data_IF_461298469310
#
_entry.id   IF_461298469310
#
_cell.length_a   1.000
_cell.length_b   1.000
_cell.length_c   1.000
_cell.angle_alpha   90.00
_cell.angle_beta   90.00
_cell.angle_gamma   90.00
#
_symmetry.space_group_name_H-M   'P 1'
#
loop_
_entity.id
_entity.type
_entity.pdbx_description
1 polymer ?
#
# COMPACT_ATOMS: atom_id res chain seq x y z
N UNK A 1 -74.34 -18.92 -0.25
CA UNK A 1 -74.15 -18.99 0.61
C UNK A 1 -72.50 -19.07 0.70
N UNK A 2 -71.19 -18.60 1.02
CA UNK A 2 -70.92 -19.16 2.24
C UNK A 2 -70.32 -20.19 2.48
N UNK A 3 -68.74 -20.01 2.36
CA UNK A 3 -67.45 -19.62 3.91
C UNK A 3 -66.14 -19.38 3.14
N UNK A 4 -65.90 -18.63 3.99
CA UNK A 4 -64.15 -18.29 3.78
C UNK A 4 -63.41 -18.87 4.64
N UNK A 5 -62.13 -19.39 4.96
CA UNK A 5 -61.11 -19.16 5.84
C UNK A 5 -59.28 -19.72 5.44
N UNK A 6 -58.91 -19.07 5.44
CA UNK A 6 -57.12 -19.45 5.66
C UNK A 6 -56.51 -19.94 5.13
N UNK A 7 -55.53 -20.09 4.91
CA UNK A 7 -54.22 -18.35 5.22
C UNK A 7 -52.87 -20.07 5.44
N UNK A 8 -51.60 -19.84 5.03
CA UNK A 8 -50.76 -20.16 5.61
C UNK A 8 -49.43 -19.21 4.36
N UNK A 9 -48.66 -18.40 5.14
CA UNK A 9 -47.62 -17.64 4.68
C UNK A 9 -46.60 -18.92 4.55
N UNK A 10 -45.99 -19.25 3.47
CA UNK A 10 -44.63 -19.33 3.25
C UNK A 10 -43.73 -18.66 3.14
N UNK A 11 -42.60 -18.76 4.39
CA UNK A 11 -41.42 -18.31 4.70
C UNK A 11 -40.33 -18.54 3.30
N UNK A 12 -40.18 -17.65 2.36
CA UNK A 12 -39.23 -18.08 1.30
C UNK A 12 -37.94 -17.97 2.02
N UNK A 13 -36.70 -18.53 2.85
CA UNK A 13 -35.42 -18.69 3.36
C UNK A 13 -34.84 -18.01 2.36
N UNK A 14 -34.32 -16.95 1.95
CA UNK A 14 -33.62 -16.41 0.93
C UNK A 14 -32.13 -16.75 1.91
N UNK A 15 -31.67 -17.83 1.46
CA UNK A 15 -30.43 -18.19 2.09
C UNK A 15 -29.39 -17.63 1.38
N UNK A 16 -28.47 -16.66 2.17
CA UNK A 16 -27.82 -15.98 1.14
C UNK A 16 -26.76 -17.17 1.02
N UNK A 17 -25.95 -17.49 -0.06
CA UNK A 17 -24.55 -18.25 -1.05
C UNK A 17 -23.67 -16.71 -0.84
N UNK A 18 -23.20 -16.64 0.70
CA UNK A 18 -22.09 -16.13 1.00
C UNK A 18 -21.08 -17.12 0.26
N UNK A 19 -21.05 -16.99 -0.90
CA UNK A 19 -19.53 -17.50 -1.77
C UNK A 19 -18.45 -16.43 -1.36
N UNK A 20 -17.82 -17.29 0.05
CA UNK A 20 -16.31 -16.99 0.21
C UNK A 20 -15.60 -17.06 -0.94
N UNK A 21 -15.24 -16.10 -1.98
CA UNK A 21 -14.13 -15.51 -3.44
C UNK A 21 -12.76 -15.58 -2.27
N UNK A 22 -12.64 -17.82 -2.22
CA UNK A 22 -11.25 -17.84 -1.39
C UNK A 22 -10.19 -16.83 -2.18
N UNK A 23 -9.79 -15.82 -1.93
CA UNK A 23 -8.90 -14.79 -2.84
C UNK A 23 -7.50 -15.80 -2.67
N UNK A 24 -7.08 -16.06 -4.21
CA UNK A 24 -6.08 -16.46 -4.80
C UNK A 24 -4.94 -16.17 -3.18
N UNK A 25 -4.15 -17.23 -3.18
CA UNK A 25 -3.15 -17.06 -2.00
C UNK A 25 -1.67 -16.25 -2.74
N UNK A 26 -1.76 -14.69 -1.91
CA UNK A 26 -0.44 -14.57 -1.96
C UNK A 26 1.00 -14.71 -2.31
N UNK A 27 1.48 -15.07 -3.33
CA UNK A 27 2.59 -15.77 -2.80
C UNK A 27 3.74 -14.92 -3.00
N UNK A 28 4.70 -14.72 -1.50
CA UNK A 28 5.93 -13.51 -2.08
C UNK A 28 6.62 -14.06 -2.35
N UNK A 29 7.82 -12.86 -2.57
CA UNK A 29 8.97 -13.10 -3.55
C UNK A 29 9.18 -12.97 -4.88
N UNK A 30 10.57 -12.77 -5.83
CA UNK A 30 11.00 -12.34 -6.94
C UNK A 30 10.26 -13.17 -8.00
N UNK A 31 9.32 -12.27 -8.85
CA UNK A 31 8.86 -13.04 -10.11
C UNK A 31 9.39 -12.52 -11.40
N UNK A 32 9.22 -13.32 -12.54
CA UNK A 32 9.89 -12.93 -13.55
C UNK A 32 8.88 -12.93 -15.16
N UNK A 33 8.97 -11.47 -15.09
CA UNK A 33 7.73 -12.43 -16.90
C UNK A 33 8.64 -10.98 -17.70
N UNK A 34 9.00 -12.27 -18.53
CA UNK A 34 9.80 -11.57 -19.47
C UNK A 34 11.48 -11.49 -18.99
N UNK A 35 11.98 -10.06 -19.57
CA UNK A 35 12.98 -9.60 -18.71
C UNK A 35 13.27 -9.15 -17.61
N UNK A 36 12.01 -8.97 -17.13
CA UNK A 36 11.98 -7.66 -16.01
C UNK A 36 11.42 -8.46 -14.46
N UNK A 37 11.90 -8.10 -13.55
CA UNK A 37 11.94 -8.77 -12.47
C UNK A 37 10.88 -8.40 -11.89
N UNK A 38 9.96 -9.04 -10.79
CA UNK A 38 9.13 -7.95 -9.82
C UNK A 38 9.20 -8.77 -8.48
N UNK A 39 9.14 -7.83 -7.54
CA UNK A 39 9.24 -8.21 -6.04
C UNK A 39 7.78 -8.24 -5.66
N UNK A 40 6.97 -9.33 -5.14
CA UNK A 40 5.89 -9.56 -4.80
C UNK A 40 5.81 -9.75 -2.98
N UNK A 41 5.49 -8.33 -2.69
CA UNK A 41 5.09 -8.17 -0.84
C UNK A 41 3.77 -9.10 -0.56
N UNK A 42 3.80 -9.54 0.52
CA UNK A 42 2.56 -10.42 0.76
C UNK A 42 2.23 -10.26 2.33
N UNK A 43 0.92 -9.61 2.92
CA UNK A 43 0.99 -9.70 4.38
C UNK A 43 -0.53 -8.05 4.67
N UNK A 44 -0.54 -7.68 5.84
CA UNK A 44 -1.78 -6.92 6.12
C UNK A 44 -1.53 -5.43 5.53
N UNK A 45 0.02 -5.25 5.31
CA UNK A 45 0.63 -3.62 5.27
C UNK A 45 -0.51 -2.86 3.71
N UNK A 46 -0.86 -1.82 4.23
CA UNK A 46 -1.17 -1.28 3.24
C UNK A 46 -0.72 0.56 3.21
N UNK A 47 -0.93 1.29 2.13
CA UNK A 47 -0.45 2.60 2.23
C UNK A 47 -1.33 3.20 0.77
N UNK A 48 -1.53 4.41 1.42
CA UNK A 48 -2.65 5.34 0.63
C UNK A 48 -1.93 6.84 0.82
N UNK A 49 -1.85 7.16 -1.03
CA UNK A 49 -1.10 8.48 -1.28
C UNK A 49 -1.93 9.31 -2.40
N UNK A 50 -2.07 10.68 -1.64
CA UNK A 50 -2.75 11.56 -2.48
C UNK A 50 -1.39 12.45 -3.55
N UNK A 51 -1.04 12.65 -4.80
CA UNK A 51 -0.62 12.95 -5.71
C UNK A 51 -1.15 13.87 -6.61
N UNK A 52 -0.81 15.16 -6.74
CA UNK A 52 -1.31 15.98 -7.99
C UNK A 52 -3.24 15.24 -8.14
N UNK A 53 -3.81 15.76 -7.27
CA UNK A 53 -5.13 15.38 -6.97
C UNK A 53 -5.76 13.84 -7.34
N UNK A 54 -4.47 13.24 -7.76
CA UNK A 54 -5.19 11.58 -7.37
C UNK A 54 -4.67 11.03 -6.47
N UNK A 55 -5.78 9.76 -5.91
CA UNK A 55 -5.22 8.77 -4.77
C UNK A 55 -4.86 7.81 -5.09
N UNK A 56 -3.88 7.43 -4.62
CA UNK A 56 -3.08 5.94 -5.09
C UNK A 56 -3.43 5.21 -3.80
N UNK A 57 -3.82 3.59 -4.33
CA UNK A 57 -3.97 2.73 -3.10
C UNK A 57 -2.55 2.08 -2.96
N UNK A 58 -2.82 1.15 -2.86
CA UNK A 58 -0.97 0.17 -2.18
C UNK A 58 -1.82 -0.96 -1.43
N UNK A 59 -1.27 -2.20 -1.58
CA UNK A 59 -2.00 -3.68 -0.80
C UNK A 59 -0.79 -4.44 -0.61
N UNK A 60 -1.26 -5.21 -0.09
CA UNK A 60 -0.47 -6.45 -0.05
C UNK A 60 1.42 -5.99 0.37
N UNK A 61 1.06 -5.73 1.26
CA UNK A 61 2.77 -5.27 1.55
C UNK A 61 2.92 -5.74 3.15
N UNK A 62 4.41 -5.78 3.40
CA UNK A 62 5.44 -6.02 4.72
C UNK A 62 5.65 -5.28 5.11
N UNK A 63 6.06 -4.80 6.79
CA UNK A 63 6.87 -4.12 7.45
C UNK A 63 7.83 -5.06 8.18
N UNK A 64 8.87 -4.83 7.54
CA UNK A 64 10.10 -5.47 8.71
C UNK A 64 10.34 -4.01 9.99
N UNK A 65 10.32 -4.86 11.11
CA UNK A 65 10.72 -3.59 12.22
C UNK A 65 11.95 -4.16 13.30
N UNK A 66 12.43 -3.01 13.15
CA UNK A 66 13.78 -4.02 14.19
C UNK A 66 14.04 -2.88 15.44
N UNK A 67 14.92 -2.83 16.32
CA UNK A 67 14.55 -1.79 17.52
C UNK A 67 15.43 -0.63 17.28
N UNK A 68 15.79 -0.36 15.88
CA UNK A 68 16.55 0.53 15.11
C UNK A 68 16.05 1.20 14.42
N UNK A 69 14.74 0.31 13.32
CA UNK A 69 14.66 0.91 11.81
C UNK A 69 13.33 0.14 11.82
N UNK A 70 12.27 0.60 10.92
CA UNK A 70 11.12 1.02 10.21
C UNK A 70 11.68 0.20 8.38
N UNK A 71 10.86 -0.93 8.08
CA UNK A 71 10.97 -0.75 6.65
C UNK A 71 10.27 -1.22 5.98
N UNK A 72 9.56 -0.48 5.64
CA UNK A 72 7.72 -0.83 4.61
C UNK A 72 7.59 -0.84 2.96
N UNK A 73 6.76 -2.03 2.45
CA UNK A 73 7.08 -2.45 1.42
C UNK A 73 5.97 -2.61 1.07
N UNK A 74 5.23 -2.36 0.36
CA UNK A 74 3.15 -2.45 -0.19
C UNK A 74 3.27 -2.15 -1.67
N UNK A 75 3.01 -3.04 -2.17
CA UNK A 75 2.28 -3.44 -3.61
C UNK A 75 3.39 -4.44 -4.25
N UNK A 76 3.62 -4.02 -5.62
CA UNK A 76 4.55 -4.65 -6.25
C UNK A 76 5.53 -3.66 -6.89
N UNK A 77 6.88 -4.26 -6.45
CA UNK A 77 8.20 -3.17 -7.05
C UNK A 77 8.36 -4.00 -7.96
N UNK A 78 8.39 -3.49 -9.23
CA UNK A 78 9.75 -3.41 -9.76
C UNK A 78 10.96 -3.12 -10.22
N UNK A 79 11.42 -4.33 -10.34
CA UNK A 79 13.23 -4.21 -10.07
C UNK A 79 14.13 -4.10 -11.53
N UNK A 80 15.25 -3.57 -11.12
CA UNK A 80 15.65 -3.03 -10.39
C UNK A 80 14.89 -1.50 -10.55
N UNK A 81 14.59 -0.72 -8.63
CA UNK A 81 14.18 -0.41 -8.78
C UNK A 81 15.21 1.06 -8.91
N UNK A 82 14.41 2.44 -9.49
CA UNK A 82 15.10 3.63 -9.66
C UNK A 82 16.42 3.78 -8.55
N UNK A 83 16.95 5.11 -8.86
CA UNK A 83 17.33 5.12 -10.43
C UNK A 83 18.35 3.99 -11.12
N UNK A 84 17.14 3.33 -12.36
CA UNK A 84 17.38 2.35 -13.53
C UNK A 84 16.90 2.88 -14.74
N UNK A 85 17.52 1.88 -15.67
CA UNK A 85 16.47 2.10 -17.03
C UNK A 85 15.29 1.69 -17.28
N UNK A 86 15.39 0.49 -16.31
CA UNK A 86 13.89 -0.10 -16.40
C UNK A 86 12.47 0.54 -15.75
N UNK A 87 11.85 1.14 -16.58
CA UNK A 87 10.91 2.01 -16.20
C UNK A 87 9.55 1.00 -15.16
N UNK A 88 9.30 1.53 -14.16
CA UNK A 88 8.49 0.70 -13.15
C UNK A 88 6.97 0.47 -13.79
N UNK A 89 6.61 -0.87 -13.49
CA UNK A 89 5.40 -1.33 -14.91
C UNK A 89 4.20 -1.58 -13.26
N UNK A 90 4.30 -1.62 -12.33
CA UNK A 90 3.88 -1.60 -10.82
C UNK A 90 3.33 -0.75 -9.88
N UNK A 91 2.92 -0.86 -9.16
CA UNK A 91 2.85 0.19 -8.45
C UNK A 91 3.47 -0.54 -6.75
N UNK A 92 4.04 0.01 -6.34
CA UNK A 92 4.66 0.01 -4.79
C UNK A 92 5.44 1.51 -4.21
N UNK A 93 4.88 1.18 -3.05
CA UNK A 93 4.98 2.47 -1.94
C UNK A 93 6.23 1.34 -0.99
N UNK A 94 7.69 2.34 -0.51
CA UNK A 94 9.01 1.82 -0.15
C UNK A 94 9.21 3.18 1.09
N UNK A 95 9.31 2.46 2.07
CA UNK A 95 9.92 3.65 3.10
C UNK A 95 10.91 2.67 3.95
N UNK A 96 12.12 3.66 4.84
CA UNK A 96 12.66 3.53 5.25
C UNK A 96 12.80 4.52 6.31
N UNK A 97 12.79 4.68 7.57
CA UNK A 97 13.24 5.20 8.67
C UNK A 97 13.74 4.71 9.51
N UNK A 98 15.06 5.05 10.30
CA UNK A 98 15.90 5.27 11.33
C UNK A 98 15.20 5.70 12.72
N UNK A 99 13.91 5.00 13.37
CA UNK A 99 13.27 5.06 14.00
C UNK A 99 13.35 4.19 15.07
N UNK A 100 13.84 4.53 16.31
CA UNK A 100 13.53 3.41 17.89
C UNK A 100 12.16 3.33 18.25
N UNK A 101 11.39 4.82 17.96
CA UNK A 101 9.96 4.86 18.46
C UNK A 101 9.30 5.54 18.30
N UNK A 102 7.90 6.05 18.43
CA UNK A 102 7.20 6.79 17.67
C UNK A 102 7.62 8.00 17.38
N UNK A 103 7.18 9.25 16.93
CA UNK A 103 7.96 10.37 16.50
C UNK A 103 7.76 10.82 15.19
N UNK A 104 8.53 12.22 15.33
CA UNK A 104 8.19 12.86 13.51
C UNK A 104 9.67 12.98 13.11
N UNK A 105 9.74 12.35 11.62
CA UNK A 105 10.80 12.56 10.87
C UNK A 105 10.67 12.83 9.88
N UNK A 106 12.12 13.40 9.31
CA UNK A 106 12.39 14.33 8.31
C UNK A 106 13.50 13.67 6.84
N UNK A 107 12.65 13.59 5.43
CA UNK A 107 13.73 13.45 4.53
C UNK A 107 15.65 13.57 4.81
N UNK A 108 16.42 12.42 4.64
CA UNK A 108 18.11 12.66 4.71
C UNK A 108 18.18 11.36 4.41
N UNK A 109 19.54 11.05 5.06
CA UNK A 109 19.99 9.74 5.53
C UNK A 109 19.23 8.92 6.61
N UNK A 110 18.80 9.08 7.08
CA UNK A 110 17.98 8.25 8.29
C UNK A 110 17.01 8.12 8.14
N UNK A 111 16.29 8.18 6.68
CA UNK A 111 14.72 8.72 6.19
C UNK A 111 14.49 8.53 4.97
N UNK A 112 13.93 7.59 4.20
CA UNK A 112 13.52 7.43 2.61
C UNK A 112 11.94 7.26 2.35
N UNK A 113 11.74 7.89 1.55
CA UNK A 113 9.64 7.69 1.44
C UNK A 113 9.82 7.43 -0.13
N UNK A 114 9.57 6.44 -0.67
CA UNK A 114 9.32 6.52 -2.37
C UNK A 114 7.93 5.73 -2.64
N UNK A 115 7.46 6.30 -4.18
CA UNK A 115 6.70 5.63 -4.53
C UNK A 115 6.82 5.46 -5.87
N UNK A 116 6.08 4.24 -6.63
CA UNK A 116 6.28 4.28 -8.22
C UNK A 116 4.69 3.85 -8.63
N UNK A 117 4.52 3.64 -9.82
CA UNK A 117 3.29 3.41 -10.80
C UNK A 117 4.05 3.36 -12.06
N UNK A 118 3.43 2.39 -13.01
CA UNK A 118 3.61 2.48 -14.43
C UNK A 118 3.87 3.67 -15.28
N UNK A 119 5.11 3.49 -15.59
CA UNK A 119 5.96 4.79 -16.19
C UNK A 119 6.24 5.84 -14.95
N UNK A 120 6.07 5.92 -13.81
CA UNK A 120 6.50 6.92 -12.81
C UNK A 120 7.24 6.40 -11.41
N UNK A 121 7.93 7.23 -10.79
CA UNK A 121 8.61 7.25 -9.52
C UNK A 121 8.95 8.18 -9.37
N UNK A 122 8.79 8.55 -7.69
CA UNK A 122 9.32 9.75 -7.36
C UNK A 122 9.68 9.46 -5.84
N UNK A 123 10.81 10.07 -5.25
CA UNK A 123 11.27 10.18 -3.91
C UNK A 123 10.52 11.61 -3.45
N UNK A 124 10.73 10.98 -2.16
CA UNK A 124 10.16 12.08 -0.89
C UNK A 124 11.52 13.49 -0.49
N UNK A 125 11.43 14.20 -0.65
CA UNK A 125 12.63 15.16 -1.09
C UNK A 125 12.35 16.27 0.68
N UNK A 126 11.01 16.57 1.10
CA UNK A 126 10.83 17.53 1.76
C UNK A 126 9.58 17.04 2.59
N UNK A 127 9.28 17.31 3.80
CA UNK A 127 8.03 17.62 4.47
C UNK A 127 8.30 16.94 5.82
N UNK A 128 7.32 15.95 6.43
CA UNK A 128 7.28 14.64 7.68
C UNK A 128 6.61 13.87 7.35
N UNK A 129 6.70 12.60 8.44
CA UNK A 129 6.70 11.24 8.60
C UNK A 129 6.42 10.87 9.54
N UNK A 130 5.34 11.08 10.42
CA UNK A 130 4.84 11.08 11.95
C UNK A 130 4.21 9.66 11.83
N UNK A 131 5.07 8.60 12.73
CA UNK A 131 4.74 7.41 13.76
C UNK A 131 4.12 7.15 14.61
N UNK A 132 3.42 6.44 14.83
CA UNK A 132 2.15 6.13 15.71
C UNK A 132 2.34 4.64 16.07
N UNK A 133 1.50 4.17 17.44
CA UNK A 133 1.27 3.13 17.60
C UNK A 133 2.46 1.66 17.86
N UNK A 134 3.49 2.19 18.45
CA UNK A 134 4.53 1.12 18.10
C UNK A 134 4.86 0.95 16.81
N UNK A 135 4.92 2.34 16.18
CA UNK A 135 5.75 2.77 14.89
C UNK A 135 5.30 1.53 13.86
N UNK A 136 3.76 1.15 13.84
CA UNK A 136 2.96 0.24 12.99
C UNK A 136 1.91 1.34 12.11
N UNK A 137 1.74 2.20 12.47
CA UNK A 137 0.99 3.36 11.77
C UNK A 137 1.78 4.77 11.64
N UNK A 138 1.60 5.05 10.23
CA UNK A 138 2.53 6.66 9.49
C UNK A 138 1.47 7.34 9.15
N UNK A 139 1.73 8.45 8.98
CA UNK A 139 1.36 9.67 8.49
C UNK A 139 2.41 10.44 7.79
N UNK A 140 2.27 11.06 6.16
CA UNK A 140 3.00 11.93 5.74
C UNK A 140 2.47 13.20 5.11
N UNK A 141 3.14 14.24 4.93
CA UNK A 141 3.28 15.34 4.06
C UNK A 141 4.09 15.48 3.22
N UNK A 142 4.10 16.06 2.12
CA UNK A 142 5.40 17.08 1.89
C UNK A 142 5.61 17.07 0.32
N UNK A 143 6.25 17.32 -0.28
CA UNK A 143 7.46 17.45 -1.72
C UNK A 143 7.65 16.27 -2.09
N UNK A 144 7.69 15.64 -3.36
CA UNK A 144 7.94 14.58 -3.96
C UNK A 144 8.57 14.83 -5.62
N UNK A 145 9.82 14.30 -5.64
CA UNK A 145 10.54 14.70 -6.69
C UNK A 145 11.11 13.50 -7.49
N UNK A 146 10.53 13.76 -8.93
CA UNK A 146 10.91 12.50 -9.87
C UNK A 146 10.68 13.21 -11.70
N UNK A 147 11.20 12.19 -12.15
CA UNK A 147 11.09 12.85 -13.41
C UNK A 147 11.21 14.46 -14.15
N UNK A 148 11.93 15.21 -13.52
CA UNK A 148 12.22 15.97 -13.42
C UNK A 148 10.66 17.16 -12.70
N UNK A 149 9.69 16.49 -12.25
CA UNK A 149 8.59 16.75 -12.14
C UNK A 149 9.08 17.15 -10.07
N UNK A 150 8.36 18.07 -9.80
CA UNK A 150 8.09 17.99 -8.14
C UNK A 150 6.62 18.24 -8.20
N UNK A 151 5.61 17.56 -6.88
CA UNK A 151 4.56 17.79 -6.28
C UNK A 151 4.33 17.32 -5.00
N UNK A 152 3.00 18.28 -4.39
CA UNK A 152 3.18 18.24 -2.82
C UNK A 152 2.30 16.73 -2.82
N UNK A 153 2.20 15.82 -1.79
CA UNK A 153 1.98 14.81 -1.59
C UNK A 153 1.75 14.73 -0.27
N UNK A 154 0.33 13.89 0.35
CA UNK A 154 0.39 13.02 1.47
C UNK A 154 -0.63 12.00 2.05
N UNK A 155 -0.30 11.10 2.52
CA UNK A 155 -0.73 9.86 2.94
C UNK A 155 -0.47 9.40 3.95
N UNK A 156 -0.87 7.68 4.39
CA UNK A 156 -0.87 7.33 5.19
C UNK A 156 -0.27 5.77 5.17
N UNK A 157 -0.02 4.90 6.08
CA UNK A 157 0.07 3.95 6.12
C UNK A 157 -0.07 2.66 7.36
N UNK A 158 -0.38 1.85 7.11
CA UNK A 158 -0.43 0.77 8.31
C UNK A 158 0.05 -0.47 8.15
N UNK A 159 1.37 -0.68 9.23
CA UNK A 159 1.47 -2.60 9.19
C UNK A 159 0.30 -2.73 10.38
#
# INVERSE_FOLDING_TARGET
MGILLVGVAGLLDAGSLGGATHRAACTPGIRKVGAVRFKVFCGPARATLRFQGKTYSFRNGSCTRTSRSLTIDVGVETLPHPPSTEPPRTRWFGAFVAARRDGTYHPGSSMFLTWSAPGLSFLFTAGSLRLTADRSRGTFSGQFFGRGITGSASGSFSC
#
